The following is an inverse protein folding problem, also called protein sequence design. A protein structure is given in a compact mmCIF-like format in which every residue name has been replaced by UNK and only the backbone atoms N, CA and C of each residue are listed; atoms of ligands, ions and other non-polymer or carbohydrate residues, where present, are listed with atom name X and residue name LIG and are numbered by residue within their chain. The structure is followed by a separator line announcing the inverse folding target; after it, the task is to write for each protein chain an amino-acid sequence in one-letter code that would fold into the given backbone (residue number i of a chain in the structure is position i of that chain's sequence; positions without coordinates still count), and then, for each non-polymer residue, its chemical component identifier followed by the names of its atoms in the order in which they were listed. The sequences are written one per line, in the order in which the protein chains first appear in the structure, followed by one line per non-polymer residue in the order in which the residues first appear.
data_IF_185789147231
#
_entry.id   IF_185789147231
#
_cell.length_a   1.000
_cell.length_b   1.000
_cell.length_c   1.000
_cell.angle_alpha   90.00
_cell.angle_beta   90.00
_cell.angle_gamma   90.00
#
_symmetry.space_group_name_H-M   'P 1'
#
loop_
_entity.id
_entity.type
_entity.pdbx_description
1 polymer ?
#
# COMPACT_ATOMS: atom_id res chain seq x y z
N UNK A 1 1.99 -12.18 13.96
CA UNK A 1 0.31 -11.33 12.96
C UNK A 1 0.83 -10.40 11.71
N UNK A 2 0.49 -10.54 11.50
CA UNK A 2 0.09 -9.10 9.93
C UNK A 2 -0.70 -8.33 10.32
N UNK A 3 -1.94 -8.17 11.52
CA UNK A 3 -2.44 -7.54 11.40
C UNK A 3 -3.08 -7.80 13.37
N UNK A 4 -3.16 -6.57 14.10
CA UNK A 4 -3.64 -6.95 15.50
C UNK A 4 -5.43 -7.76 15.50
N UNK A 5 -5.18 -8.39 16.15
CA UNK A 5 -6.72 -9.60 15.95
C UNK A 5 -7.64 -8.29 15.70
N UNK A 6 -7.91 -7.89 17.06
CA UNK A 6 -9.24 -7.11 16.37
C UNK A 6 -9.22 -6.60 14.75
N UNK A 7 -8.80 -6.39 14.53
CA UNK A 7 -8.53 -5.79 13.20
C UNK A 7 -8.61 -6.76 11.97
N UNK A 8 -8.72 -8.07 12.16
CA UNK A 8 -8.44 -9.33 11.28
C UNK A 8 -9.80 -9.68 11.59
N UNK A 9 -10.29 -10.14 12.63
CA UNK A 9 -12.06 -10.24 13.28
C UNK A 9 -12.66 -9.15 12.45
N UNK A 10 -12.54 -7.80 12.65
CA UNK A 10 -13.07 -7.19 11.76
C UNK A 10 -13.15 -7.21 9.95
N UNK A 11 -12.02 -7.33 9.61
CA UNK A 11 -11.96 -7.40 8.06
C UNK A 11 -12.83 -9.01 7.35
N UNK A 12 -12.43 -9.93 8.91
CA UNK A 12 -13.23 -11.27 8.52
C UNK A 12 -15.12 -11.10 8.39
N UNK A 13 -15.54 -10.05 9.64
CA UNK A 13 -16.80 -10.20 9.46
C UNK A 13 -17.19 -9.24 8.16
N UNK A 14 -16.09 -8.29 7.52
CA UNK A 14 -16.57 -7.66 6.36
C UNK A 14 -17.07 -8.42 5.57
N UNK A 15 -15.81 -9.33 5.22
CA UNK A 15 -15.70 -10.00 3.77
C UNK A 15 -16.97 -11.14 4.06
N UNK A 16 -17.15 -11.76 5.57
CA UNK A 16 -17.87 -12.62 5.86
C UNK A 16 -19.36 -11.88 4.77
N UNK A 17 -19.95 -10.69 5.48
CA UNK A 17 -21.52 -10.19 5.04
C UNK A 17 -20.93 -9.84 3.58
N UNK A 18 -20.46 -9.33 3.16
CA UNK A 18 -20.09 -9.58 1.09
C UNK A 18 -20.23 -10.67 0.53
N UNK A 19 -19.79 -11.98 1.40
CA UNK A 19 -20.00 -13.31 1.29
C UNK A 19 -21.50 -13.42 0.91
N UNK A 20 -21.81 -13.28 1.75
CA UNK A 20 -23.57 -13.84 2.65
C UNK A 20 -24.75 -12.58 1.68
N UNK A 21 -24.39 -11.38 0.70
CA UNK A 21 -24.54 -10.37 0.09
C UNK A 21 -24.46 -11.15 -1.34
N UNK A 22 -23.99 -11.74 -2.07
CA UNK A 22 -22.73 -12.17 -2.98
C UNK A 22 -22.44 -11.34 -3.91
N UNK A 23 -22.39 -10.21 -2.91
CA UNK A 23 -21.42 -9.25 -4.00
C UNK A 23 -20.14 -9.50 -4.59
N UNK A 24 -19.85 -9.41 -6.25
CA UNK A 24 -18.60 -10.05 -6.78
C UNK A 24 -17.29 -9.10 -6.79
N UNK A 25 -17.70 -7.88 -6.41
CA UNK A 25 -16.80 -6.94 -6.62
C UNK A 25 -17.00 -6.13 -4.92
N UNK A 26 -15.95 -5.94 -4.28
CA UNK A 26 -16.21 -4.81 -3.51
C UNK A 26 -14.54 -4.45 -3.04
N UNK A 27 -14.19 -3.11 -2.10
CA UNK A 27 -13.04 -2.66 -1.77
C UNK A 27 -12.99 -3.49 -0.05
N UNK A 28 -11.58 -4.09 -0.10
CA UNK A 28 -10.72 -4.08 0.87
C UNK A 28 -10.25 -2.81 1.69
N UNK A 29 -9.78 -1.95 0.90
CA UNK A 29 -9.12 -0.73 1.47
C UNK A 29 -9.56 0.07 -0.33
N UNK A 30 -9.62 1.75 0.28
CA UNK A 30 -9.34 2.43 -0.65
C UNK A 30 -8.27 3.30 -0.30
N UNK A 31 -7.28 3.45 -1.47
CA UNK A 31 -6.36 4.09 -1.61
C UNK A 31 -6.44 5.99 -2.17
N UNK A 32 -6.20 6.66 -1.36
CA UNK A 32 -7.48 7.90 -1.19
C UNK A 32 -6.20 9.53 -1.43
N UNK A 33 -5.85 9.97 -2.47
CA UNK A 33 -4.68 10.81 -2.91
C UNK A 33 -5.64 12.28 -2.68
N UNK A 34 -5.43 13.24 -1.50
CA UNK A 34 -6.01 13.94 -1.65
C UNK A 34 -5.17 14.98 -1.74
N UNK A 35 -4.11 14.66 -2.72
CA UNK A 35 -3.07 15.79 -3.16
C UNK A 35 -2.10 15.31 -3.53
N UNK A 36 -1.94 15.63 -5.31
CA UNK A 36 -0.84 15.11 -5.79
C UNK A 36 0.94 15.88 -5.68
N UNK A 37 0.90 17.34 -4.55
CA UNK A 37 2.01 18.22 -4.41
C UNK A 37 2.82 16.76 -3.21
N UNK A 38 4.30 17.03 -3.48
CA UNK A 38 5.17 16.10 -2.51
C UNK A 38 6.60 17.38 -2.49
N UNK A 39 7.22 17.08 -1.49
CA UNK A 39 8.27 17.46 -1.16
C UNK A 39 9.24 16.65 -1.40
N UNK A 40 9.28 15.61 -2.09
CA UNK A 40 10.21 14.81 -3.18
C UNK A 40 10.10 14.62 -4.32
N UNK A 41 11.03 13.84 -5.45
CA UNK A 41 10.68 13.45 -6.90
C UNK A 41 11.74 12.27 -7.20
N UNK A 42 10.77 11.39 -6.31
CA UNK A 42 11.39 9.96 -6.08
C UNK A 42 10.77 9.26 -7.89
N UNK A 43 12.30 8.52 -8.07
CA UNK A 43 13.05 7.80 -9.84
C UNK A 43 11.06 7.14 -9.81
N UNK A 44 10.83 6.16 -8.89
CA UNK A 44 9.97 5.28 -9.37
C UNK A 44 8.21 6.18 -9.13
N UNK A 45 8.42 7.24 -9.30
CA UNK A 45 6.76 8.13 -9.00
C UNK A 45 6.46 8.59 -10.25
N UNK A 46 5.27 8.68 -10.82
CA UNK A 46 4.85 9.02 -11.85
C UNK A 46 3.75 10.04 -11.18
N UNK A 47 3.07 10.23 -10.27
CA UNK A 47 1.89 10.17 -9.10
C UNK A 47 2.16 12.28 -9.29
N UNK A 48 3.29 12.41 -9.14
CA UNK A 48 3.40 13.86 -8.91
C UNK A 48 3.91 14.42 -10.27
N UNK A 49 3.84 14.31 -11.22
CA UNK A 49 4.05 14.27 -12.44
C UNK A 49 2.35 15.27 -13.13
N UNK A 50 1.73 16.12 -12.35
CA UNK A 50 1.05 16.61 -12.91
C UNK A 50 1.07 18.16 -12.99
N UNK A 51 0.01 18.92 -13.72
CA UNK A 51 0.04 20.10 -13.85
C UNK A 51 -0.30 21.04 -12.59
N UNK A 52 0.71 22.26 -12.77
CA UNK A 52 0.71 23.37 -11.68
C UNK A 52 -0.49 23.40 -10.89
N UNK A 53 -1.87 23.61 -12.04
CA UNK A 53 -2.86 24.24 -11.41
C UNK A 53 -3.18 23.09 -10.30
N UNK A 54 -3.08 21.82 -10.87
CA UNK A 54 -3.58 20.54 -10.01
C UNK A 54 -2.52 20.56 -8.99
N UNK A 55 -1.69 20.15 -9.04
CA UNK A 55 -0.33 20.72 -7.56
C UNK A 55 -1.12 20.86 -6.75
N UNK A 56 -1.35 22.81 -6.51
CA UNK A 56 -2.10 23.32 -5.65
C UNK A 56 -3.44 22.79 -5.25
N UNK A 57 -3.88 22.29 -5.45
CA UNK A 57 -5.52 21.79 -5.49
C UNK A 57 -5.13 21.01 -3.84
N UNK A 58 -6.02 20.77 -3.32
CA UNK A 58 -6.06 20.01 -2.17
C UNK A 58 -7.81 19.28 -1.46
N UNK A 59 -7.72 18.19 -1.69
CA UNK A 59 -8.94 17.70 -1.27
C UNK A 59 -10.38 18.27 0.23
N UNK A 60 -11.03 18.50 0.10
CA UNK A 60 -11.72 19.09 1.27
C UNK A 60 -12.04 18.38 1.88
N UNK A 61 -12.03 17.97 3.32
CA UNK A 61 -12.35 16.45 4.03
C UNK A 61 -13.56 15.94 3.77
N UNK A 62 -14.33 16.92 3.60
CA UNK A 62 -15.94 16.59 3.17
C UNK A 62 -16.41 15.32 2.13
N UNK A 63 -15.18 15.83 1.10
CA UNK A 63 -15.01 14.74 -0.42
C UNK A 63 -14.61 13.31 0.19
N UNK A 64 -12.49 14.07 0.74
CA UNK A 64 -11.86 12.78 1.33
C UNK A 64 -12.67 11.83 1.92
N UNK A 65 -13.77 12.40 2.90
CA UNK A 65 -14.40 11.46 4.02
C UNK A 65 -16.25 10.94 3.26
N UNK A 66 -16.41 11.36 2.20
CA UNK A 66 -17.49 11.00 1.45
C UNK A 66 -17.06 10.12 0.33
N UNK A 67 -15.58 10.44 -0.27
CA UNK A 67 -15.77 8.81 -0.85
C UNK A 67 -15.05 7.56 0.19
N UNK A 68 -14.68 7.57 1.03
CA UNK A 68 -14.22 6.04 1.77
C UNK A 68 -16.09 6.10 2.72
N UNK A 69 -16.77 6.55 2.72
CA UNK A 69 -17.76 6.07 2.83
C UNK A 69 -19.19 5.79 1.82
N UNK A 70 -18.66 6.48 0.55
CA UNK A 70 -19.24 5.92 -0.52
C UNK A 70 -19.51 4.34 -0.32
N UNK A 71 -17.85 4.10 -0.83
CA UNK A 71 -17.23 2.76 -0.81
C UNK A 71 -17.66 1.90 -0.42
N UNK A 72 -17.83 2.05 0.73
CA UNK A 72 -18.05 1.27 1.97
C UNK A 72 -16.88 0.62 2.69
N UNK A 73 -15.73 0.85 1.88
CA UNK A 73 -14.60 0.50 2.45
C UNK A 73 -14.05 0.47 4.19
N UNK A 74 -14.12 -0.70 4.37
CA UNK A 74 -13.24 -1.19 6.17
C UNK A 74 -12.18 0.17 6.37
N UNK A 75 -10.87 -0.53 5.60
CA UNK A 75 -9.49 0.30 5.66
C UNK A 75 -9.57 1.61 4.51
N UNK A 76 -8.74 2.31 4.96
CA UNK A 76 -8.21 3.36 3.97
C UNK A 76 -6.39 3.84 4.02
N UNK A 77 -5.91 3.26 3.24
CA UNK A 77 -4.64 3.96 2.97
C UNK A 77 -4.78 5.68 2.25
N UNK A 78 -4.18 6.55 3.28
CA UNK A 78 -4.43 8.09 2.68
C UNK A 78 -2.53 8.06 2.06
N UNK A 79 -2.85 8.09 0.70
CA UNK A 79 -1.56 8.38 0.13
C UNK A 79 -1.32 9.37 -0.85
N UNK A 80 -1.02 9.54 -2.00
CA UNK A 80 -1.22 10.89 -3.09
C UNK A 80 0.36 11.24 -2.40
N UNK A 81 0.52 12.70 -3.15
CA UNK A 81 1.96 13.19 -3.36
C UNK A 81 2.84 13.07 -1.90
N UNK A 82 2.63 13.67 -0.91
CA UNK A 82 2.86 13.97 0.62
C UNK A 82 1.86 14.11 1.25
N UNK A 83 1.47 13.37 1.78
CA UNK A 83 0.09 13.39 2.90
C UNK A 83 -0.06 14.87 4.09
N UNK A 84 1.21 14.55 4.53
CA UNK A 84 1.82 16.05 5.43
C UNK A 84 1.45 17.21 4.85
N UNK A 85 1.49 17.55 3.41
CA UNK A 85 1.24 18.82 2.99
C UNK A 85 0.13 19.68 2.80
N UNK A 86 -0.91 18.38 3.32
CA UNK A 86 -2.04 18.56 3.37
C UNK A 86 -2.90 19.75 4.47
N UNK A 87 -3.26 20.53 4.49
CA UNK A 87 -3.35 21.55 5.62
C UNK A 87 -4.10 20.38 6.81
N UNK A 88 -5.25 19.79 6.07
CA UNK A 88 -6.29 19.47 7.10
C UNK A 88 -6.09 17.87 7.42
N UNK A 89 -5.15 17.25 6.96
CA UNK A 89 -4.54 15.82 7.15
C UNK A 89 -5.31 15.06 8.10
N UNK A 90 -4.95 16.02 9.49
CA UNK A 90 -5.12 15.39 10.45
C UNK A 90 -6.56 15.76 11.27
N UNK A 91 -7.17 16.37 10.24
CA UNK A 91 -8.51 16.51 10.52
C UNK A 91 -9.49 15.40 9.64
N UNK A 92 -9.05 15.39 8.27
CA UNK A 92 -9.01 13.76 7.54
C UNK A 92 -9.06 12.30 8.28
N UNK A 93 -8.19 12.44 8.87
CA UNK A 93 -7.59 11.11 9.50
C UNK A 93 -8.57 11.26 10.87
N UNK A 94 -8.73 12.27 11.59
CA UNK A 94 -9.65 12.09 12.85
C UNK A 94 -11.48 11.76 12.41
N UNK A 95 -11.70 12.10 11.19
CA UNK A 95 -13.11 11.92 10.61
C UNK A 95 -13.09 10.52 10.25
N UNK A 96 -12.16 10.17 9.25
CA UNK A 96 -12.07 8.29 9.20
C UNK A 96 -12.16 7.78 10.24
N UNK A 97 -11.48 7.77 11.58
CA UNK A 97 -11.05 7.27 12.88
C UNK A 97 -12.41 7.29 13.33
N UNK A 98 -12.98 8.42 13.60
CA UNK A 98 -14.14 8.41 14.03
C UNK A 98 -15.39 7.43 13.59
N UNK A 99 -15.33 7.48 12.32
CA UNK A 99 -16.32 6.21 11.41
C UNK A 99 -15.66 4.65 11.30
N UNK A 100 -14.92 4.81 12.18
CA UNK A 100 -13.93 3.53 12.60
C UNK A 100 -13.43 2.59 11.57
N UNK A 101 -13.00 3.93 10.32
CA UNK A 101 -12.36 3.16 9.70
C UNK A 101 -10.70 3.02 9.82
N UNK A 102 -10.23 1.89 9.26
CA UNK A 102 -8.61 1.75 10.04
C UNK A 102 -7.91 2.22 8.72
N UNK A 103 -7.21 3.20 9.29
CA UNK A 103 -6.40 4.27 8.82
C UNK A 103 -4.91 3.82 8.63
N UNK A 104 -4.57 4.17 7.53
CA UNK A 104 -2.81 3.61 7.08
C UNK A 104 -2.68 5.30 6.31
N UNK A 105 -2.04 5.97 7.16
CA UNK A 105 -1.36 7.77 6.84
C UNK A 105 0.19 7.24 6.06
N UNK A 106 0.60 7.34 5.37
CA UNK A 106 1.53 7.19 4.00
C UNK A 106 2.22 8.35 4.15
N UNK A 107 3.80 8.61 4.04
CA UNK A 107 4.54 9.34 4.50
C UNK A 107 6.06 9.19 4.17
N UNK A 108 6.91 9.94 3.85
CA UNK A 108 8.34 10.03 2.96
C UNK A 108 8.60 10.23 4.42
N UNK A 109 8.14 10.90 5.61
CA UNK A 109 8.33 10.89 7.17
C UNK A 109 9.12 12.23 7.14
N UNK A 110 9.69 13.29 6.30
CA UNK A 110 9.96 14.24 6.01
C UNK A 110 9.64 15.17 6.52
N UNK A 111 8.20 15.26 6.80
CA UNK A 111 7.34 16.66 7.53
C UNK A 111 6.70 15.56 8.93
N UNK A 112 7.47 14.29 9.09
CA UNK A 112 6.60 13.82 10.36
C UNK A 112 6.53 14.30 11.40
N UNK A 113 8.03 14.79 12.07
CA UNK A 113 8.46 15.25 13.10
C UNK A 113 7.68 16.90 13.29
N UNK A 114 7.43 18.24 12.44
CA UNK A 114 6.61 18.32 12.70
C UNK A 114 4.59 18.83 12.75
N UNK A 115 4.81 17.52 11.99
CA UNK A 115 2.82 17.17 12.39
C UNK A 115 2.86 16.51 13.24
N UNK A 116 3.48 15.75 14.10
CA UNK A 116 2.81 14.52 14.49
C UNK A 116 1.93 14.81 16.34
N UNK A 117 2.50 15.93 16.51
CA UNK A 117 1.28 16.58 17.51
C UNK A 117 -0.13 16.85 17.31
N UNK A 118 -0.40 17.23 15.73
CA UNK A 118 -1.38 17.07 15.53
C UNK A 118 -2.19 16.02 15.60
N UNK A 119 -1.92 14.89 15.68
CA UNK A 119 -2.09 13.42 15.18
C UNK A 119 -1.97 12.90 16.94
N UNK A 120 -3.19 11.79 17.56
CA UNK A 120 -3.12 11.16 18.49
C UNK A 120 -2.61 9.60 18.23
N UNK A 121 -2.38 8.63 18.90
CA UNK A 121 -1.95 7.39 18.98
C UNK A 121 -3.54 6.98 19.28
N UNK A 122 -3.73 5.63 17.79
CA UNK A 122 -5.15 5.04 17.93
C UNK A 122 -5.29 3.61 17.17
N UNK A 123 -6.02 2.92 18.11
CA UNK A 123 -5.93 1.46 17.57
C UNK A 123 -6.26 0.85 15.68
N UNK A 124 -6.86 2.21 15.57
CA UNK A 124 -6.83 1.83 14.33
C UNK A 124 -6.40 3.11 13.04
N UNK A 125 -5.20 3.41 13.95
CA UNK A 125 -4.07 4.11 13.03
C UNK A 125 -2.71 3.64 12.75
N UNK A 126 -2.17 4.22 11.84
CA UNK A 126 -0.62 3.44 11.62
C UNK A 126 -0.24 4.75 10.35
N UNK A 127 1.45 5.00 10.80
CA UNK A 127 1.97 5.26 10.17
C UNK A 127 2.42 4.81 9.07
N UNK A 128 2.20 4.84 7.83
CA UNK A 128 3.21 3.80 7.07
C UNK A 128 4.34 4.76 6.43
N UNK A 129 5.01 4.24 6.75
CA UNK A 129 6.44 5.12 6.23
C UNK A 129 7.61 4.40 5.44
N UNK A 130 7.74 5.07 4.16
CA UNK A 130 8.25 4.48 2.64
C UNK A 130 9.89 4.38 3.34
N UNK A 131 10.39 3.33 2.90
CA UNK A 131 11.33 2.75 3.47
C UNK A 131 11.90 1.66 1.98
N UNK A 132 12.76 2.34 1.12
CA UNK A 132 12.95 1.54 -0.22
C UNK A 132 14.29 1.22 -0.08
N UNK A 133 15.16 0.80 0.79
CA UNK A 133 16.24 0.50 1.08
C UNK A 133 17.01 0.48 2.13
N UNK A 134 18.35 0.54 2.26
CA UNK A 134 18.86 0.90 3.42
C UNK A 134 19.68 2.17 2.81
N UNK A 135 20.60 3.30 4.13
CA UNK A 135 20.80 4.25 3.46
C UNK A 135 21.29 4.91 2.15
N UNK A 136 22.09 4.12 1.13
CA UNK A 136 22.54 4.75 -0.15
C UNK A 136 21.10 4.17 -1.22
N UNK A 137 20.82 3.30 -0.70
CA UNK A 137 19.57 2.65 -1.79
C UNK A 137 18.27 3.35 -1.76
N UNK A 138 18.29 3.83 -0.54
CA UNK A 138 16.82 4.74 -0.22
C UNK A 138 16.91 6.03 -0.81
N UNK A 139 18.10 6.61 -0.36
CA UNK A 139 18.70 8.01 -0.84
C UNK A 139 18.38 8.38 -2.42
N UNK A 140 18.97 7.20 -2.67
CA UNK A 140 19.06 7.21 -4.53
C UNK A 140 17.65 6.73 -5.32
N UNK A 141 16.69 6.36 -4.10
CA UNK A 141 15.25 5.92 -4.38
C UNK A 141 14.73 7.31 -4.47
N UNK A 142 14.80 8.21 -3.46
CA UNK A 142 13.95 9.25 -3.18
C UNK A 142 14.59 10.62 -3.80
N UNK A 143 16.27 10.30 -4.31
CA UNK A 143 16.49 11.16 -4.81
C UNK A 143 17.26 12.16 -3.41
N UNK A 144 17.34 11.93 -2.60
CA UNK A 144 17.57 12.81 -1.71
C UNK A 144 18.33 12.32 -0.49
N UNK A 145 19.79 12.85 0.02
CA UNK A 145 20.78 12.94 0.56
C UNK A 145 20.32 12.73 1.83
N UNK A 146 20.22 12.05 3.01
CA UNK A 146 19.79 11.79 4.51
C UNK A 146 17.98 11.21 4.53
N UNK A 147 17.70 10.94 3.48
CA UNK A 147 16.03 10.80 3.25
C UNK A 147 15.71 9.63 4.45
N UNK A 148 17.23 8.55 4.33
CA UNK A 148 16.97 7.82 5.14
C UNK A 148 17.12 7.28 6.34
N UNK A 149 18.34 8.75 6.83
CA UNK A 149 18.70 8.94 8.35
C UNK A 149 17.17 9.98 9.05
N UNK A 150 16.50 10.39 8.25
CA UNK A 150 15.39 10.99 8.33
C UNK A 150 14.67 10.23 8.28
N UNK A 151 14.01 9.31 8.14
CA UNK A 151 12.70 8.28 8.30
C UNK A 151 13.06 7.55 9.36
N UNK A 152 14.19 7.16 9.66
CA UNK A 152 14.73 6.05 10.88
C UNK A 152 14.25 7.27 12.02
N UNK A 153 14.78 8.19 12.20
CA UNK A 153 14.33 9.16 13.11
C UNK A 153 13.62 9.75 13.50
N UNK A 154 12.18 9.65 12.33
CA UNK A 154 11.12 9.90 12.36
C UNK A 154 9.87 8.39 13.05
N UNK A 155 10.53 7.52 12.75
CA UNK A 155 10.25 6.42 12.92
C UNK A 155 10.62 5.83 14.58
N UNK A 156 11.46 6.36 14.93
CA UNK A 156 11.98 6.53 16.36
C UNK A 156 10.96 7.23 17.55
N UNK A 157 10.58 8.43 16.58
CA UNK A 157 10.12 9.84 17.48
C UNK A 157 8.34 9.00 17.40
N UNK A 158 7.81 8.46 16.30
CA UNK A 158 6.32 8.25 16.20
C UNK A 158 5.99 6.78 17.13
N UNK A 159 7.17 6.01 17.50
CA UNK A 159 7.27 4.81 18.20
C UNK A 159 7.73 5.76 20.18
N UNK A 160 8.41 6.47 20.22
CA UNK A 160 8.37 6.92 21.51
C UNK A 160 6.85 7.78 22.18
N UNK A 161 6.18 8.52 21.24
CA UNK A 161 4.76 9.05 21.14
C UNK A 161 3.93 7.88 21.36
N UNK A 162 4.17 7.14 20.84
CA UNK A 162 3.03 5.44 20.85
C UNK A 162 2.64 5.47 20.03
N UNK A 163 2.57 5.79 18.31
CA UNK A 163 1.87 5.57 17.66
C UNK A 163 2.57 3.82 17.00
N UNK A 164 1.80 2.98 16.33
CA UNK A 164 1.69 2.26 15.36
C UNK A 164 2.69 2.89 14.29
N UNK A 165 3.82 1.85 13.79
CA UNK A 165 4.42 2.34 12.64
C UNK A 165 4.50 1.11 11.87
N UNK A 166 4.24 1.50 10.60
CA UNK A 166 4.47 0.21 9.52
C UNK A 166 5.24 1.23 8.66
N UNK A 167 6.06 -0.37 7.67
CA UNK A 167 6.74 0.83 6.37
C UNK A 167 6.36 0.07 5.26
N UNK A 168 6.37 0.32 3.87
CA UNK A 168 6.61 0.34 2.75
C UNK A 168 7.38 0.09 2.14
N UNK A 169 8.03 -0.73 1.28
CA UNK A 169 9.69 -1.45 0.72
C UNK A 169 8.79 -1.56 -0.70
N UNK A 170 9.45 -0.60 -1.53
CA UNK A 170 9.91 -1.19 -2.88
C UNK A 170 11.55 -1.87 -3.71
N UNK A 171 10.93 -2.80 -4.05
CA UNK A 171 12.11 -3.80 -4.70
C UNK A 171 11.86 -3.49 -6.09
N UNK A 172 13.19 -2.95 -6.65
CA UNK A 172 13.51 -3.01 -7.93
C UNK A 172 14.50 -3.52 -8.59
N UNK A 173 14.83 -3.76 -9.93
CA UNK A 173 15.61 -4.59 -10.50
C UNK A 173 16.82 -4.36 -10.50
N UNK A 174 17.82 -3.88 -9.95
CA UNK A 174 19.25 -3.60 -9.56
C UNK A 174 18.84 -4.33 -7.86
N UNK A 175 18.01 -4.58 -7.20
CA UNK A 175 18.00 -4.94 -5.89
C UNK A 175 18.56 -6.17 -5.64
N UNK A 176 19.38 -7.06 -4.76
CA UNK A 176 20.02 -8.12 -4.97
C UNK A 176 18.87 -8.97 -3.16
N UNK A 177 19.09 -10.10 -3.37
CA UNK A 177 18.06 -11.01 -2.26
C UNK A 177 19.32 -10.53 -0.52
N UNK A 178 20.44 -10.13 -0.69
CA UNK A 178 20.81 -9.53 0.58
C UNK A 178 20.29 -8.09 0.62
N UNK A 179 19.86 -7.86 -0.18
CA UNK A 179 19.41 -6.25 -0.13
C UNK A 179 18.04 -6.11 0.83
N UNK A 180 17.05 -7.05 0.02
CA UNK A 180 15.62 -7.27 0.65
C UNK A 180 15.88 -7.77 2.09
N UNK A 181 17.09 -8.80 2.53
CA UNK A 181 17.75 -9.52 4.26
C UNK A 181 17.76 -8.25 4.89
N UNK A 182 18.94 -7.95 4.47
CA UNK A 182 19.36 -6.52 5.09
C UNK A 182 18.08 -5.23 5.73
N UNK A 183 17.19 -4.70 4.89
CA UNK A 183 16.63 -3.78 4.76
C UNK A 183 15.45 -4.04 5.27
N UNK A 184 15.05 -5.59 5.61
CA UNK A 184 13.84 -6.00 6.23
C UNK A 184 14.73 -6.64 7.69
N UNK A 185 15.97 -6.91 7.92
CA UNK A 185 16.09 -7.03 9.40
C UNK A 185 16.75 -5.42 10.45
N UNK A 186 17.34 -4.49 9.43
CA UNK A 186 17.26 -3.52 9.69
C UNK A 186 15.80 -3.04 10.91
N UNK A 187 14.64 -2.82 9.68
CA UNK A 187 13.27 -2.32 9.99
C UNK A 187 12.42 -3.38 11.30
N UNK A 188 12.96 -4.77 11.29
CA UNK A 188 12.42 -5.64 12.29
C UNK A 188 13.30 -5.25 13.53
N UNK A 189 14.50 -5.34 13.71
CA UNK A 189 15.65 -4.39 14.52
C UNK A 189 15.10 -3.00 15.16
N UNK A 190 14.79 -1.99 14.28
CA UNK A 190 14.10 -0.85 14.73
C UNK A 190 12.63 -0.71 14.91
N UNK A 191 12.27 -2.26 15.40
CA UNK A 191 11.06 -1.96 16.11
C UNK A 191 9.48 -1.85 15.48
N UNK A 192 9.68 -1.80 14.41
CA UNK A 192 8.10 -1.34 13.00
C UNK A 192 7.34 -2.73 13.37
N UNK A 193 5.96 -2.28 13.58
CA UNK A 193 4.89 -3.27 14.18
C UNK A 193 4.50 -4.38 12.93
N UNK A 194 4.91 -3.78 11.31
CA UNK A 194 4.37 -4.50 10.25
C UNK A 194 5.23 -3.94 9.18
N UNK A 195 5.78 -4.52 8.17
CA UNK A 195 6.22 -4.15 6.75
C UNK A 195 5.50 -5.02 5.91
N UNK A 196 5.17 -3.68 4.94
CA UNK A 196 4.42 -3.90 3.15
C UNK A 196 5.75 -4.14 2.93
N UNK A 197 5.52 -5.08 1.69
CA UNK A 197 6.56 -5.58 0.47
C UNK A 197 5.98 -5.57 -0.85
N UNK A 198 6.72 -4.66 -1.53
CA UNK A 198 6.41 -4.88 -2.83
C UNK A 198 6.98 -4.80 -3.88
N UNK A 199 7.22 -5.58 -5.50
CA UNK A 199 8.20 -6.01 -6.07
C UNK A 199 7.67 -4.04 -6.96
N UNK A 200 8.87 -3.75 -7.54
CA UNK A 200 8.12 -2.68 -8.40
C UNK A 200 7.76 -2.46 -9.62
N UNK A 201 6.99 -2.29 -10.36
CA UNK A 201 6.46 -2.30 -11.40
C UNK A 201 6.01 -1.30 -12.29
N UNK A 202 6.46 -1.51 -13.19
CA UNK A 202 6.79 -0.54 -14.33
C UNK A 202 5.46 -0.07 -14.67
N UNK A 203 5.24 1.25 -14.68
CA UNK A 203 3.78 1.97 -15.43
C UNK A 203 4.22 3.06 -16.09
N UNK A 204 3.48 3.58 -17.13
CA UNK A 204 4.02 4.34 -18.11
C UNK A 204 4.27 5.69 -17.44
N UNK A 205 3.63 6.48 -16.28
CA UNK A 205 4.16 7.57 -15.77
C UNK A 205 5.56 7.35 -14.93
N UNK A 206 5.77 6.30 -14.75
CA UNK A 206 7.27 6.50 -13.61
C UNK A 206 8.08 6.92 -14.51
N UNK A 207 9.34 7.57 -13.89
CA UNK A 207 10.64 8.70 -14.84
C UNK A 207 11.02 7.36 -15.28
N UNK A 208 11.62 5.96 -14.85
CA UNK A 208 12.25 5.07 -14.69
C UNK A 208 11.39 4.32 -15.34
N UNK A 209 11.97 3.82 -16.73
CA UNK A 209 11.59 2.46 -17.61
C UNK A 209 12.38 1.27 -17.08
N UNK A 210 13.71 1.38 -16.84
CA UNK A 210 14.76 0.35 -17.13
C UNK A 210 14.44 -0.95 -16.25
N UNK A 211 14.01 -0.44 -14.97
CA UNK A 211 14.23 -1.20 -13.40
C UNK A 211 13.50 -1.61 -13.14
N UNK A 212 12.89 -2.52 -13.51
CA UNK A 212 11.81 -3.22 -13.29
C UNK A 212 11.81 -4.65 -13.35
N UNK A 213 10.86 -5.39 -12.40
CA UNK A 213 11.52 -6.96 -12.19
C UNK A 213 10.22 -7.38 -13.00
N UNK A 214 10.77 -8.52 -13.98
CA UNK A 214 10.33 -9.20 -14.94
C UNK A 214 9.31 -10.41 -13.54
N UNK A 215 8.17 -11.29 -14.12
CA UNK A 215 7.90 -12.22 -13.00
C UNK A 215 8.73 -13.52 -12.63
N UNK A 216 9.41 -13.72 -13.61
CA UNK A 216 11.06 -14.69 -12.93
C UNK A 216 11.49 -14.22 -11.98
N UNK A 217 12.36 -12.71 -12.25
CA UNK A 217 13.44 -11.99 -11.42
C UNK A 217 12.53 -11.93 -9.99
N UNK A 218 11.11 -11.22 -10.22
CA UNK A 218 10.62 -11.23 -9.15
C UNK A 218 10.43 -12.21 -8.07
N UNK A 219 10.39 -13.59 -9.03
CA UNK A 219 10.15 -15.15 -8.11
C UNK A 219 11.56 -15.32 -7.18
N UNK A 220 12.53 -15.28 -8.02
CA UNK A 220 14.20 -15.79 -7.46
C UNK A 220 14.69 -14.67 -6.24
N UNK A 221 14.29 -13.37 -6.80
CA UNK A 221 14.45 -12.78 -5.70
C UNK A 221 14.18 -12.76 -4.21
N UNK A 222 12.37 -12.82 -4.53
CA UNK A 222 11.62 -13.12 -3.26
C UNK A 222 11.98 -14.51 -2.89
N UNK A 223 12.48 -15.62 -3.35
CA UNK A 223 12.38 -17.72 -2.99
C UNK A 223 14.07 -17.42 -2.22
N UNK A 224 14.95 -16.37 -2.94
CA UNK A 224 16.32 -16.23 -2.23
C UNK A 224 15.83 -15.96 -0.82
N UNK A 225 15.81 -14.44 -0.69
CA UNK A 225 15.53 -14.41 0.27
C UNK A 225 14.60 -14.28 1.28
N UNK A 226 13.48 -15.28 1.16
CA UNK A 226 12.73 -15.65 2.07
C UNK A 226 13.04 -16.92 2.24
N UNK A 227 14.25 -18.08 1.79
CA UNK A 227 14.67 -18.86 1.97
C UNK A 227 15.41 -18.79 3.36
N UNK A 228 15.95 -20.32 4.01
CA UNK A 228 16.65 -20.32 5.02
C UNK A 228 15.60 -20.37 6.29
N UNK A 229 13.98 -20.15 6.32
CA UNK A 229 13.34 -19.59 7.25
C UNK A 229 13.90 -18.08 7.37
N UNK A 230 13.89 -17.62 6.74
CA UNK A 230 14.01 -15.64 7.19
C UNK A 230 12.74 -14.87 6.89
N UNK A 231 11.40 -15.40 5.73
CA UNK A 231 10.15 -15.48 6.42
C UNK A 231 9.99 -15.20 7.79
N UNK A 232 9.99 -16.43 8.37
CA UNK A 232 9.49 -16.12 9.19
C UNK A 232 10.40 -14.90 10.83
N UNK A 233 10.80 -14.98 10.67
CA UNK A 233 11.38 -13.94 11.06
C UNK A 233 11.06 -12.46 11.56
N UNK A 234 10.61 -11.96 10.07
CA UNK A 234 10.00 -10.26 9.94
C UNK A 234 8.40 -10.44 10.42
N UNK A 235 8.18 -9.01 10.48
CA UNK A 235 6.74 -9.03 11.17
C UNK A 235 5.90 -8.80 9.63
N UNK A 236 5.84 -9.32 8.64
CA UNK A 236 5.26 -8.87 7.15
C UNK A 236 3.92 -8.43 7.37
N UNK A 237 3.36 -7.56 6.67
CA UNK A 237 1.62 -7.15 6.33
C UNK A 237 1.30 -7.60 5.28
N UNK A 238 1.45 -9.04 5.00
CA UNK A 238 0.79 -10.17 3.74
C UNK A 238 0.38 -10.99 4.26
N UNK A 239 -0.59 -11.45 3.24
CA UNK A 239 -1.10 -13.01 3.74
C UNK A 239 -0.07 -14.14 3.77
N UNK A 240 0.20 -15.23 3.79
CA UNK A 240 1.00 -16.34 3.48
C UNK A 240 0.60 -16.71 1.65
N UNK A 241 -0.69 -16.46 1.34
CA UNK A 241 -0.79 -17.13 0.22
C UNK A 241 -0.29 -15.56 -0.92
N UNK A 242 -0.25 -14.11 -0.40
CA UNK A 242 0.66 -13.67 -1.27
C UNK A 242 1.98 -13.64 -1.33
N UNK A 243 2.53 -13.92 -0.13
CA UNK A 243 3.90 -14.23 -0.12
C UNK A 243 4.70 -15.57 -1.01
N UNK A 244 3.77 -16.79 -0.48
CA UNK A 244 3.40 -17.51 -1.64
C UNK A 244 3.85 -17.18 -3.25
N UNK A 245 2.83 -16.48 -3.66
CA UNK A 245 2.83 -15.68 -4.91
C UNK A 245 3.93 -15.07 -4.91
N UNK A 246 4.86 -14.11 -4.08
CA UNK A 246 5.72 -13.83 -4.81
C UNK A 246 6.86 -15.03 -5.14
N UNK A 247 7.01 -15.48 -3.78
CA UNK A 247 7.97 -16.88 -4.35
C UNK A 247 7.58 -18.02 -5.36
N UNK A 248 6.86 -17.59 -6.24
CA UNK A 248 6.51 -18.28 -7.56
C UNK A 248 5.79 -19.56 -6.94
N UNK A 249 5.56 -19.85 -5.71
CA UNK A 249 5.04 -21.59 -5.50
C UNK A 249 3.25 -21.38 -5.98
N UNK A 250 2.69 -20.81 -5.91
CA UNK A 250 1.55 -20.49 -6.53
C UNK A 250 1.28 -19.18 -7.83
N UNK A 251 -0.13 -19.11 -8.48
CA UNK A 251 -0.42 -18.31 -9.21
C UNK A 251 -1.80 -17.16 -8.55
N UNK A 252 -1.78 -15.85 -8.84
CA UNK A 252 -2.90 -15.20 -8.65
C UNK A 252 -3.46 -14.78 -9.57
N UNK A 253 -4.88 -14.48 -10.12
CA UNK A 253 -5.42 -13.57 -10.71
C UNK A 253 -5.48 -12.17 -9.68
N UNK A 254 -5.37 -10.97 -10.79
CA UNK A 254 -5.71 -9.70 -10.23
C UNK A 254 -6.87 -9.40 -10.04
N UNK A 255 -7.08 -9.03 -8.96
CA UNK A 255 -8.49 -8.27 -8.47
C UNK A 255 -7.98 -6.48 -8.15
N UNK A 256 -8.06 -5.93 -9.54
CA UNK A 256 -7.93 -4.30 -9.14
C UNK A 256 -8.70 -3.58 -8.51
N UNK A 257 -10.34 -3.84 -8.37
CA UNK A 257 -11.03 -3.23 -7.79
C UNK A 257 -11.11 -3.31 -6.49
N UNK A 258 -10.15 -4.39 -5.91
CA UNK A 258 -10.26 -4.80 -4.73
C UNK A 258 -9.73 -3.39 -3.13
N UNK A 259 -8.78 -2.46 -4.53
CA UNK A 259 -8.12 -1.69 -3.56
C UNK A 259 -8.14 -0.75 -4.87
N UNK A 260 -9.32 0.28 -4.76
CA UNK A 260 -9.47 0.91 -5.62
C UNK A 260 -9.40 2.11 -5.32
N UNK A 261 -8.31 3.23 -6.09
CA UNK A 261 -8.22 4.72 -6.27
C UNK A 261 -9.12 5.86 -6.42
N UNK A 262 -9.31 6.89 -5.32
CA UNK A 262 -9.62 7.89 -5.22
C UNK A 262 -8.61 9.48 -5.32
N UNK A 263 -8.99 10.18 -6.08
CA UNK A 263 -8.66 11.36 -6.35
C UNK A 263 -8.91 12.75 -6.41
N UNK A 264 -8.02 13.82 -6.32
CA UNK A 264 -8.92 14.95 -6.75
C UNK A 264 -9.54 14.63 -8.55
N UNK A 265 -9.33 13.90 -8.82
CA UNK A 265 -9.69 13.76 -10.18
C UNK A 265 -11.05 12.55 -10.39
N UNK A 266 -11.31 12.28 -9.27
CA UNK A 266 -12.53 11.46 -9.10
C UNK A 266 -12.16 10.17 -8.51
N UNK A 267 -12.88 8.75 -8.69
CA UNK A 267 -12.58 7.46 -8.57
C UNK A 267 -11.61 7.22 -10.43
N UNK A 268 -10.31 6.71 -10.06
CA UNK A 268 -9.21 6.15 -10.97
C UNK A 268 -9.89 4.77 -11.69
N UNK A 269 -10.21 4.70 -13.05
CA UNK A 269 -9.84 3.41 -13.80
C UNK A 269 -8.78 2.75 -14.44
N UNK A 270 -8.27 1.87 -14.66
CA UNK A 270 -8.82 0.83 -13.64
C UNK A 270 -8.63 0.35 -12.21
N UNK A 271 -7.11 0.91 -12.21
CA UNK A 271 -6.60 0.94 -11.11
C UNK A 271 -5.80 1.89 -10.48
N UNK A 272 -5.46 1.63 -9.35
CA UNK A 272 -4.29 2.84 -8.76
C UNK A 272 -2.92 3.27 -9.88
N UNK A 273 -2.56 1.78 -10.71
CA UNK A 273 -1.48 2.30 -11.48
C UNK A 273 -1.56 2.33 -12.68
N UNK A 274 -2.84 2.09 -13.45
CA UNK A 274 -2.92 2.44 -14.82
C UNK A 274 -4.16 3.76 -14.67
N UNK A 275 -4.20 4.61 -15.44
CA UNK A 275 -4.39 5.90 -15.17
C UNK A 275 -5.18 5.96 -16.77
N UNK A 276 -6.02 5.06 -16.95
CA UNK A 276 -7.17 4.97 -17.93
C UNK A 276 -8.06 5.69 -18.24
N UNK A 277 -8.39 6.99 -16.94
CA UNK A 277 -9.53 7.73 -16.69
C UNK A 277 -10.35 8.23 -15.24
N UNK A 278 -11.08 8.69 -14.90
CA UNK A 278 -11.70 8.75 -13.84
C UNK A 278 -13.49 8.73 -13.69
N UNK A 279 -13.98 8.34 -12.78
CA UNK A 279 -15.38 8.25 -12.46
C UNK A 279 -15.69 9.29 -11.56
N UNK A 280 -16.76 9.48 -11.56
CA UNK A 280 -17.51 10.64 -10.42
C UNK A 280 -18.01 9.64 -9.29
N UNK A 281 -18.11 8.30 -9.15
CA UNK A 281 -19.13 7.63 -8.46
C UNK A 281 -18.76 5.82 -8.31
N UNK A 282 -18.52 5.90 -6.79
CA UNK A 282 -17.30 4.51 -7.15
C UNK A 282 -18.52 3.10 -7.73
N UNK A 283 -20.20 3.31 -7.66
CA UNK A 283 -21.08 2.65 -8.38
C UNK A 283 -20.77 2.64 -9.98
N UNK A 284 -20.39 3.62 -10.60
CA UNK A 284 -19.84 4.44 -11.71
C UNK A 284 -18.68 3.62 -12.40
N UNK A 285 -17.50 3.44 -11.37
CA UNK A 285 -16.25 2.93 -11.20
C UNK A 285 -16.23 1.19 -11.65
N UNK A 286 -17.29 0.63 -10.87
CA UNK A 286 -17.68 -0.61 -10.83
C UNK A 286 -18.38 -0.85 -12.03
N UNK A 287 -19.21 -0.45 -12.37
CA UNK A 287 -19.92 -0.87 -13.52
C UNK A 287 -20.02 -0.23 -15.07
N UNK A 288 -19.03 0.66 -15.13
CA UNK A 288 -18.38 0.92 -16.69
C UNK A 288 -17.14 0.29 -16.75
N UNK A 289 -16.02 -0.04 -15.95
CA UNK A 289 -14.75 -0.96 -15.83
C UNK A 289 -15.03 -1.94 -16.15
N UNK A 290 -14.38 -2.52 -17.33
CA UNK A 290 -14.11 -3.93 -17.72
C UNK A 290 -13.26 -4.27 -16.68
N UNK A 291 -13.74 -4.84 -15.90
CA UNK A 291 -12.41 -5.83 -14.99
C UNK A 291 -11.71 -6.92 -15.35
N UNK A 292 -12.48 -7.40 -16.66
CA UNK A 292 -12.17 -8.76 -17.33
C UNK A 292 -11.13 -8.76 -18.19
N UNK A 293 -10.97 -7.60 -18.66
CA UNK A 293 -9.50 -7.10 -19.68
C UNK A 293 -8.28 -7.11 -19.27
N UNK A 294 -8.13 -6.40 -17.63
CA UNK A 294 -6.91 -6.40 -16.70
C UNK A 294 -6.36 -7.43 -16.10
N UNK A 295 -5.33 -7.63 -16.07
CA UNK A 295 -4.90 -8.31 -15.01
C UNK A 295 -3.76 -9.10 -16.22
N UNK A 296 -2.59 -9.92 -15.28
CA UNK A 296 -1.87 -10.35 -16.05
C UNK A 296 -2.24 -11.74 -17.07
N UNK A 297 -1.79 -11.84 -18.36
CA UNK A 297 -2.35 -12.80 -19.15
C UNK A 297 -3.03 -11.86 -20.12
N UNK A 298 -4.07 -11.08 -19.90
CA UNK A 298 -5.14 -9.91 -20.36
C UNK A 298 -4.38 -8.78 -21.04
N UNK A 299 -4.15 -7.75 -20.05
CA UNK A 299 -3.63 -6.87 -20.74
C UNK A 299 -2.08 -6.93 -20.51
N UNK A 300 -1.50 -6.69 -21.85
CA UNK A 300 -0.06 -6.45 -22.16
C UNK A 300 1.04 -5.21 -21.07
N UNK A 301 0.19 -4.65 -20.55
CA UNK A 301 0.32 -3.68 -19.64
C UNK A 301 0.46 -4.23 -18.47
N UNK A 302 0.04 -5.54 -18.15
CA UNK A 302 -0.42 -5.97 -16.96
C UNK A 302 0.54 -6.80 -16.80
N UNK A 303 1.51 -7.51 -17.79
CA UNK A 303 2.30 -8.71 -18.08
C UNK A 303 3.64 -9.06 -16.21
N UNK A 304 4.18 -7.51 -16.36
CA UNK A 304 5.54 -7.73 -15.06
C UNK A 304 4.11 -7.48 -13.69
N UNK A 305 3.32 -7.44 -13.70
CA UNK A 305 2.66 -6.81 -12.23
C UNK A 305 2.43 -7.77 -11.59
N UNK A 306 3.31 -7.75 -10.26
CA UNK A 306 3.15 -8.35 -9.15
C UNK A 306 3.30 -7.67 -7.72
N UNK A 307 2.39 -6.79 -7.82
CA UNK A 307 2.12 -5.31 -7.07
C UNK A 307 1.62 -5.96 -6.06
N UNK A 308 1.45 -5.68 -4.84
CA UNK A 308 0.21 -5.79 -3.55
C UNK A 308 -1.12 -5.44 -3.55
N UNK A 309 -1.18 -4.10 -4.17
CA UNK A 309 -2.47 -3.91 -4.03
C UNK A 309 -3.06 -4.22 -5.39
N UNK A 310 -3.26 -5.24 -6.62
CA UNK A 310 -3.68 -6.13 -7.50
C UNK A 310 -4.00 -7.62 -7.11
N UNK A 311 -3.24 -7.85 -5.80
CA UNK A 311 -2.74 -9.17 -5.30
C UNK A 311 -3.22 -9.61 -4.54
N UNK A 312 -2.95 -8.85 -2.92
CA UNK A 312 -3.29 -9.00 -1.56
C UNK A 312 -5.00 -9.27 -1.64
N UNK A 313 -6.09 -8.34 -2.80
CA UNK A 313 -7.23 -8.81 -2.37
C UNK A 313 -7.60 -10.25 -2.83
N UNK A 314 -7.38 -10.44 -4.07
CA UNK A 314 -7.06 -12.12 -4.13
C UNK A 314 -6.36 -12.63 -3.09
N UNK A 315 -5.51 -13.17 -2.51
CA UNK A 315 -4.64 -13.75 -1.90
C UNK A 315 -5.45 -13.47 -0.30
N UNK A 316 -5.93 -12.55 -0.39
CA UNK A 316 -7.09 -12.33 1.56
C UNK A 316 -8.29 -12.99 0.82
N UNK A 317 -9.21 -13.00 -0.68
CA UNK A 317 -10.16 -13.54 -0.01
C UNK A 317 -10.05 -15.35 -0.41
N UNK A 318 -8.87 -15.45 -1.18
CA UNK A 318 -8.68 -16.88 -1.67
C UNK A 318 -8.03 -17.73 -0.09
N UNK A 319 -7.53 -17.11 1.07
CA UNK A 319 -7.63 -17.45 2.46
C UNK A 319 -8.88 -17.75 3.11
N UNK A 320 -9.61 -17.22 3.09
CA UNK A 320 -11.11 -17.18 3.64
C UNK A 320 -11.66 -18.61 3.18
N UNK A 321 -11.36 -18.38 1.48
CA UNK A 321 -11.82 -19.63 1.02
C UNK A 321 -11.90 -21.20 1.18
N UNK A 322 -10.58 -21.14 2.19
CA UNK A 322 -10.03 -22.43 2.31
C UNK A 322 -9.07 -22.20 4.54
N UNK A 323 -10.28 -23.73 4.95
CA UNK A 323 -9.44 -23.54 6.54
C UNK A 323 -7.93 -23.84 6.42
N UNK A 324 -7.52 -24.26 5.70
CA UNK A 324 -5.87 -24.70 5.63
C UNK A 324 -5.07 -23.01 5.45
N UNK A 325 -5.40 -22.64 4.80
CA UNK A 325 -5.07 -21.06 4.50
C UNK A 325 -5.42 -20.30 5.92
N UNK A 326 -6.71 -19.96 6.09
CA UNK A 326 -7.01 -19.33 7.64
C UNK A 326 -6.61 -20.00 8.85
N UNK A 327 -5.87 -21.03 8.97
CA UNK A 327 -5.10 -21.72 9.82
C UNK A 327 -3.72 -21.15 9.92
N UNK A 328 -3.15 -21.34 8.41
CA UNK A 328 -1.73 -20.55 8.24
C UNK A 328 -1.62 -18.73 8.69
N UNK A 329 -2.78 -17.89 7.67
CA UNK A 329 -3.02 -16.78 8.33
C UNK A 329 -2.81 -16.60 9.92
N UNK A 330 -3.40 -17.33 10.90
CA UNK A 330 -3.75 -17.05 12.29
C UNK A 330 -2.47 -17.24 12.71
N UNK A 331 -1.84 -18.54 12.43
CA UNK A 331 -0.59 -19.16 13.22
C UNK A 331 0.63 -17.95 13.02
N UNK A 332 0.93 -17.16 11.48
CA UNK A 332 1.99 -16.55 11.05
C UNK A 332 2.42 -17.20 10.06
N UNK A 333 3.80 -16.61 9.68
CA UNK A 333 4.58 -16.91 8.58
C UNK A 333 5.73 -18.08 9.09
#
# INVERSE_FOLDING_TARGET
MAMPLRQSVRLGGYLMLQKLRRKEKFPLLVELEPLFACNLKCGGCGKIAQPHTLLKQRMPVAQAVGAIEESGAPMVSIAGGEPLMHPQIDEITRQLLARKKIVFLCTNALLLPKHIDKFTPHRNFAWMVHIDGLAERHDASVRKPGGFQAAVEAIKLAKAKGFRVMTNTTFFTGDTPQDVIDVLDHLNDLGVDNMQISPGYAYEKAPDQDHWLGVRQTRELFAKAFGGGNRKRWRLNHSPVFLDFLEGKRDLECTPWGIPSYSLLGWQRPCYLLDDGYTETYQELLDTTDWDAFGRGKDPRCANCMAHCGYEPTAVIATLGSLKESVRAAVGH
#
